data_IF_714766018896
#
_entry.id   IF_714766018896
#
_cell.length_a   1.000
_cell.length_b   1.000
_cell.length_c   1.000
_cell.angle_alpha   90.00
_cell.angle_beta   90.00
_cell.angle_gamma   90.00
#
_symmetry.space_group_name_H-M   'P 1'
#
loop_
_entity.id
_entity.type
_entity.pdbx_description
1 polymer ?
#
# COMPACT_ATOMS: atom_id res chain seq x y z
N UNK A 1 -16.78 7.79 8.74
CA UNK A 1 -15.59 8.64 9.61
C UNK A 1 -15.17 10.41 8.92
N UNK A 2 -14.60 10.81 9.65
CA UNK A 2 -14.54 11.96 9.35
C UNK A 2 -12.89 11.81 8.90
N UNK A 3 -12.68 12.96 8.48
CA UNK A 3 -10.88 12.72 8.34
C UNK A 3 -10.21 12.62 8.68
N UNK A 4 -10.51 12.96 9.96
CA UNK A 4 -9.65 13.00 11.69
C UNK A 4 -9.29 11.22 11.80
N UNK A 5 -10.82 10.76 12.28
CA UNK A 5 -10.81 9.59 12.51
C UNK A 5 -10.59 8.73 11.51
N UNK A 6 -10.50 8.63 10.26
CA UNK A 6 -10.01 7.88 9.06
C UNK A 6 -8.64 7.93 8.91
N UNK A 7 -7.89 9.06 8.93
CA UNK A 7 -6.05 9.15 9.54
C UNK A 7 -5.80 8.43 10.56
N UNK A 8 -6.31 8.21 11.59
CA UNK A 8 -6.05 7.83 13.30
C UNK A 8 -6.27 6.42 12.47
N UNK A 9 -7.20 5.75 12.35
CA UNK A 9 -7.81 4.29 12.16
C UNK A 9 -6.41 4.21 10.84
N UNK A 10 -6.12 4.83 9.66
CA UNK A 10 -5.36 3.79 8.89
C UNK A 10 -3.85 3.87 9.77
N UNK A 11 -3.15 5.20 10.81
CA UNK A 11 -2.39 4.84 11.55
C UNK A 11 -1.91 3.52 12.21
N UNK A 12 -3.14 3.41 12.92
CA UNK A 12 -3.32 2.42 13.81
C UNK A 12 -3.16 0.49 13.21
N UNK A 13 -3.44 0.78 12.12
CA UNK A 13 -3.63 -0.13 11.53
C UNK A 13 -1.73 -0.83 10.84
N UNK A 14 -1.47 0.68 10.15
CA UNK A 14 -0.15 0.63 10.10
C UNK A 14 0.99 -0.29 10.65
N UNK A 15 0.75 0.71 12.07
CA UNK A 15 1.19 0.71 13.86
C UNK A 15 1.20 -1.36 14.07
N UNK A 16 0.01 -0.98 14.26
CA UNK A 16 -0.76 -2.32 14.35
C UNK A 16 0.42 -3.93 13.99
N UNK A 17 0.84 -3.59 12.62
CA UNK A 17 1.19 -4.48 11.45
C UNK A 17 3.30 -3.97 11.63
N UNK A 18 3.30 -3.19 13.14
CA UNK A 18 4.95 -3.29 12.95
C UNK A 18 5.77 -2.28 12.07
N UNK A 19 5.09 -0.76 11.35
CA UNK A 19 5.00 -0.18 10.59
C UNK A 19 5.62 1.33 11.37
N UNK A 20 7.06 1.99 10.93
CA UNK A 20 7.30 3.17 11.68
C UNK A 20 7.40 4.62 10.92
N UNK A 21 6.78 5.43 11.49
CA UNK A 21 6.53 6.75 10.83
C UNK A 21 8.01 7.46 10.27
N UNK A 22 8.40 7.74 9.34
CA UNK A 22 9.25 8.39 9.39
C UNK A 22 8.47 10.06 8.34
N UNK A 23 8.57 10.98 8.82
CA UNK A 23 8.13 12.18 8.06
C UNK A 23 6.24 11.78 7.27
N UNK A 24 6.05 11.97 6.15
CA UNK A 24 4.49 11.17 5.93
C UNK A 24 4.17 9.57 5.57
N UNK A 25 5.40 9.01 5.20
CA UNK A 25 5.08 7.73 5.42
C UNK A 25 5.58 6.85 6.44
N UNK A 26 4.67 5.50 6.37
CA UNK A 26 5.01 4.81 7.25
C UNK A 26 5.64 3.53 6.36
N UNK A 27 6.75 3.03 7.37
CA UNK A 27 8.06 2.16 6.75
C UNK A 27 8.18 0.50 7.24
N UNK A 28 8.09 -0.56 6.92
CA UNK A 28 8.50 -1.93 7.46
C UNK A 28 9.71 -2.23 6.61
N UNK A 29 10.73 -2.87 7.47
CA UNK A 29 11.65 -3.42 6.83
C UNK A 29 11.80 -4.75 6.84
N UNK A 30 12.10 -5.28 5.15
CA UNK A 30 11.76 -6.52 5.08
C UNK A 30 13.32 -7.27 5.14
N UNK A 31 13.62 -8.51 4.75
CA UNK A 31 14.85 -8.69 4.58
C UNK A 31 15.55 -8.83 3.09
N UNK A 32 15.02 -7.96 1.68
CA UNK A 32 15.83 -7.85 0.89
C UNK A 32 14.94 -6.71 -0.05
N UNK A 33 13.82 -5.87 1.05
CA UNK A 33 13.32 -5.07 0.79
C UNK A 33 12.65 -4.20 1.73
N UNK A 34 12.89 -2.69 1.18
CA UNK A 34 11.70 -2.29 1.95
C UNK A 34 9.67 -2.15 1.39
N UNK A 35 9.53 -1.90 2.97
CA UNK A 35 7.86 -1.39 1.95
C UNK A 35 7.69 -0.10 2.94
N UNK A 36 6.65 0.62 2.16
CA UNK A 36 6.42 2.20 2.55
C UNK A 36 4.88 2.04 2.41
N UNK A 37 4.07 2.62 2.67
CA UNK A 37 2.77 3.06 2.92
C UNK A 37 2.37 4.18 3.19
N UNK A 38 2.11 4.91 2.78
CA UNK A 38 1.08 6.34 2.76
C UNK A 38 -0.27 6.59 2.38
N UNK A 39 -0.64 7.99 2.60
CA UNK A 39 -2.04 8.41 2.31
C UNK A 39 -1.61 9.39 1.16
N UNK A 40 -2.82 9.64 0.55
CA UNK A 40 -2.56 10.10 -0.47
C UNK A 40 -4.17 11.05 -1.03
N UNK A 41 -3.86 12.41 -0.58
CA UNK A 41 -5.38 12.60 -1.09
C UNK A 41 -5.60 13.12 -2.40
N UNK A 42 -7.34 12.90 -2.75
CA UNK A 42 -7.96 12.60 -3.80
C UNK A 42 -8.13 14.22 -4.57
N UNK A 43 -8.40 14.49 -5.74
CA UNK A 43 -8.82 15.81 -6.25
C UNK A 43 -9.48 15.58 -6.26
N UNK A 44 -10.54 14.77 -6.64
CA UNK A 44 -11.96 14.57 -6.92
C UNK A 44 -13.60 14.12 -5.41
N UNK A 45 -12.50 14.68 -4.32
CA UNK A 45 -13.35 14.84 -3.31
C UNK A 45 -12.58 13.99 -2.32
N UNK A 46 -13.87 14.71 -1.01
CA UNK A 46 -13.03 13.77 0.23
C UNK A 46 -13.19 12.27 0.01
N UNK A 47 -11.71 11.61 -0.22
CA UNK A 47 -11.07 10.57 -0.81
C UNK A 47 -9.55 10.31 -0.24
N UNK A 48 -9.09 9.54 0.48
CA UNK A 48 -7.63 9.24 0.04
C UNK A 48 -7.52 7.64 -1.07
N UNK A 49 -6.35 7.99 -1.49
CA UNK A 49 -5.63 6.65 -2.00
C UNK A 49 -4.46 6.04 -0.88
N UNK A 50 -4.38 4.84 -0.21
CA UNK A 50 -3.74 4.36 0.46
C UNK A 50 -2.79 3.62 -0.09
N UNK A 51 -1.43 4.11 -0.73
CA UNK A 51 -0.72 3.76 -1.38
C UNK A 51 0.52 2.88 -0.81
N UNK A 52 0.71 2.03 -1.49
CA UNK A 52 2.25 1.28 -0.84
C UNK A 52 3.12 1.02 -1.94
N UNK A 53 4.83 0.66 -1.31
CA UNK A 53 5.67 1.39 -2.15
C UNK A 53 6.45 -0.29 -1.58
N UNK A 54 7.55 -0.44 -2.48
CA UNK A 54 8.56 -1.27 -2.33
C UNK A 54 10.30 -0.66 -3.40
N UNK A 55 10.85 -0.61 -1.99
CA UNK A 55 11.99 -0.39 -2.50
C UNK A 55 12.87 -1.66 -2.76
N UNK A 56 13.29 -1.78 -3.83
CA UNK A 56 14.20 -3.55 -3.44
C UNK A 56 15.85 -3.14 -3.25
N UNK A 57 16.50 -4.05 -2.12
CA UNK A 57 17.86 -3.76 -1.73
C UNK A 57 17.70 -4.14 -0.04
N UNK A 58 19.03 -3.76 0.63
CA UNK A 58 18.95 -4.08 1.67
C UNK A 58 18.88 -2.90 2.99
N UNK A 59 18.28 -2.78 3.60
CA UNK A 59 17.66 -1.32 4.23
C UNK A 59 17.60 -1.30 5.81
N UNK A 60 18.76 -2.34 6.50
CA UNK A 60 19.00 -2.60 7.71
C UNK A 60 20.07 -1.18 7.78
N UNK A 61 19.39 -0.66 9.33
CA UNK A 61 20.69 0.40 9.94
C UNK A 61 20.63 2.00 8.97
N UNK A 62 19.30 1.84 8.23
CA UNK A 62 19.27 3.33 6.79
C UNK A 62 18.79 3.96 8.37
N UNK A 63 19.34 5.66 7.97
CA UNK A 63 18.89 6.63 9.08
C UNK A 63 17.98 7.51 7.97
N UNK A 64 17.98 7.19 6.55
CA UNK A 64 17.70 8.51 5.64
C UNK A 64 17.00 7.54 4.64
N UNK A 65 15.06 7.49 5.10
CA UNK A 65 14.62 6.64 4.08
C UNK A 65 14.30 7.15 2.74
N UNK A 66 14.32 6.60 1.19
CA UNK A 66 14.11 6.82 0.48
C UNK A 66 12.35 6.94 0.06
N UNK A 67 12.53 8.05 -0.75
CA UNK A 67 11.03 9.09 -0.88
C UNK A 67 10.35 7.97 -2.23
N UNK A 68 9.01 8.00 -2.15
CA UNK A 68 8.02 7.42 -2.88
C UNK A 68 8.74 6.93 -4.64
N UNK A 69 9.56 8.17 -5.21
CA UNK A 69 9.60 8.88 -6.47
C UNK A 69 10.78 7.64 -6.88
N UNK A 70 11.30 7.23 -5.73
CA UNK A 70 12.31 6.21 -5.61
C UNK A 70 11.76 4.80 -5.65
N UNK A 71 10.64 4.43 -5.48
CA UNK A 71 10.05 3.11 -5.59
C UNK A 71 10.22 2.43 -6.91
N UNK A 72 10.58 0.96 -6.51
CA UNK A 72 10.63 -0.14 -7.66
C UNK A 72 9.04 -0.64 -8.03
N UNK A 73 8.09 -0.94 -6.86
CA UNK A 73 6.55 -1.32 -7.25
C UNK A 73 5.69 -0.56 -6.62
N UNK A 74 5.00 -0.35 -7.10
CA UNK A 74 3.86 0.68 -5.97
C UNK A 74 2.21 0.04 -6.48
N UNK A 75 1.32 0.13 -4.89
CA UNK A 75 0.08 -0.29 -5.25
C UNK A 75 -0.73 0.47 -4.42
N UNK A 76 -2.31 0.02 -4.56
CA UNK A 76 -2.64 1.07 -3.57
C UNK A 76 -4.15 -0.16 -2.91
N UNK A 77 -4.30 0.12 -2.03
CA UNK A 77 -5.22 -0.98 -0.95
C UNK A 77 -6.70 -0.64 -1.62
N UNK A 78 -7.61 -1.58 -2.15
CA UNK A 78 -9.02 -1.14 -2.82
C UNK A 78 -10.06 -1.96 -1.97
N UNK A 79 -11.09 -1.00 -2.14
CA UNK A 79 -12.16 -1.35 -1.41
C UNK A 79 -13.03 -1.75 -1.99
N UNK A 80 -14.62 -1.34 -1.16
CA UNK A 80 -15.62 -1.69 -2.40
C UNK A 80 -16.33 -0.67 -2.22
N UNK A 81 -16.79 -0.06 -3.30
CA UNK A 81 -17.46 1.31 -3.68
C UNK A 81 -18.96 1.49 -3.06
N UNK A 82 -19.49 2.54 -2.38
CA UNK A 82 -20.48 2.94 -1.58
C UNK A 82 -21.08 3.43 -2.64
N UNK A 83 -21.41 4.53 -2.94
CA UNK A 83 -21.98 5.93 -3.39
C UNK A 83 -22.14 5.41 -4.90
N UNK A 84 -20.66 5.07 -5.59
CA UNK A 84 -20.39 5.28 -7.08
C UNK A 84 -20.79 4.30 -7.28
N UNK A 85 -21.44 3.75 -8.25
CA UNK A 85 -21.78 2.12 -8.94
C UNK A 85 -21.20 2.38 -10.72
N UNK A 86 -20.76 1.26 -11.09
CA UNK A 86 -20.72 0.87 -12.71
C UNK A 86 -22.15 -0.08 -13.12
N UNK A 87 -22.54 0.21 -13.85
CA UNK A 87 -23.77 -0.55 -14.59
C UNK A 87 -24.79 -0.48 -13.56
N UNK A 88 -25.05 -0.20 -12.32
CA UNK A 88 -25.75 -0.50 -11.40
C UNK A 88 -25.43 -1.40 -10.38
N UNK A 89 -23.93 -1.54 -10.14
CA UNK A 89 -22.98 -2.23 -9.57
C UNK A 89 -21.91 -1.74 -8.42
N UNK A 90 -21.60 -2.13 -7.67
CA UNK A 90 -20.58 -1.57 -6.62
C UNK A 90 -19.21 -2.53 -7.31
N UNK A 91 -18.20 -1.71 -7.32
CA UNK A 91 -16.94 -2.25 -7.85
C UNK A 91 -15.90 -1.69 -6.71
N UNK A 92 -14.81 -2.61 -6.87
CA UNK A 92 -13.90 -2.39 -6.12
C UNK A 92 -12.90 -1.11 -6.84
N UNK A 93 -12.29 0.03 -5.93
CA UNK A 93 -11.56 1.07 -6.19
C UNK A 93 -10.50 1.25 -4.90
N UNK A 94 -9.78 2.01 -5.60
CA UNK A 94 -8.79 2.62 -4.61
C UNK A 94 -8.93 3.56 -4.05
N UNK A 95 -10.24 4.29 -4.92
CA UNK A 95 -10.28 5.87 -3.92
C UNK A 95 -11.26 5.21 -2.86
N UNK A 96 -10.92 6.09 -1.53
CA UNK A 96 -11.76 5.61 -0.13
C UNK A 96 -12.33 6.59 0.58
N UNK A 97 -13.82 6.60 -0.07
CA UNK A 97 -14.77 7.64 0.11
C UNK A 97 -15.01 7.70 1.76
N UNK A 98 -13.49 8.15 2.92
CA UNK A 98 -13.95 7.76 3.81
C UNK A 98 -15.29 8.20 4.85
N UNK A 99 -16.00 8.98 4.63
CA UNK A 99 -17.28 9.31 5.08
C UNK A 99 -18.81 8.34 5.13
N UNK A 100 -18.30 7.18 3.88
CA UNK A 100 -19.00 6.32 3.66
C UNK A 100 -18.56 5.15 4.20
N UNK A 101 -18.15 4.68 5.25
CA UNK A 101 -17.22 3.73 6.00
C UNK A 101 -17.20 4.10 7.29
N UNK A 102 -17.54 2.99 8.17
CA UNK A 102 -17.38 2.84 9.62
C UNK A 102 -15.57 2.02 9.54
N UNK A 103 -15.06 2.42 10.81
CA UNK A 103 -13.48 0.93 10.58
C UNK A 103 -14.09 0.00 10.50
N UNK A 104 -15.05 -0.56 11.34
CA UNK A 104 -15.64 -2.31 11.17
C UNK A 104 -15.63 -2.42 9.76
N UNK A 105 -16.26 -1.71 8.97
CA UNK A 105 -16.01 -1.80 7.77
C UNK A 105 -15.24 -1.69 6.95
N UNK A 106 -14.55 -0.57 7.28
CA UNK A 106 -13.14 -0.68 5.97
C UNK A 106 -12.29 -2.04 6.81
N UNK A 107 -11.83 -2.41 7.78
CA UNK A 107 -11.18 -3.45 8.45
C UNK A 107 -11.01 -4.48 7.55
N UNK A 108 -11.99 -4.94 7.01
CA UNK A 108 -11.63 -6.52 6.59
C UNK A 108 -10.73 -6.59 4.97
N UNK A 109 -10.61 -5.28 4.43
CA UNK A 109 -10.28 -4.72 2.99
C UNK A 109 -8.91 -4.55 3.42
N UNK A 110 -9.10 -3.66 4.53
CA UNK A 110 -7.01 -3.61 4.83
C UNK A 110 -6.63 -5.02 5.35
N UNK A 111 -6.87 -5.96 6.02
CA UNK A 111 -6.64 -6.97 6.85
C UNK A 111 -6.42 -8.26 5.43
N UNK A 112 -7.08 -8.16 4.56
CA UNK A 112 -6.97 -8.59 3.13
C UNK A 112 -5.59 -8.42 2.21
N UNK A 113 -5.98 -6.86 2.31
CA UNK A 113 -4.66 -6.37 1.61
C UNK A 113 -3.08 -6.59 2.17
N UNK A 114 -3.53 -6.32 3.20
CA UNK A 114 -2.21 -6.69 4.18
C UNK A 114 -1.54 -8.11 3.67
N UNK A 115 -2.39 -9.16 4.39
CA UNK A 115 -1.98 -10.87 4.11
C UNK A 115 -1.91 -11.03 2.84
N UNK A 116 -2.59 -10.96 1.99
CA UNK A 116 -2.72 -10.86 0.51
C UNK A 116 -1.54 -10.35 -0.30
N UNK A 117 -1.04 -9.06 -0.24
CA UNK A 117 -0.71 -8.47 -0.58
C UNK A 117 0.78 -7.75 -0.31
N UNK A 118 0.37 -6.88 0.78
CA UNK A 118 1.60 -5.96 1.18
C UNK A 118 2.55 -6.71 2.26
N UNK A 119 2.24 -7.45 3.00
CA UNK A 119 3.23 -8.34 3.98
C UNK A 119 3.76 -9.30 3.30
N UNK A 120 3.16 -10.41 2.71
CA UNK A 120 3.87 -11.40 1.86
C UNK A 120 5.31 -10.51 1.38
N UNK A 121 5.58 -10.20 0.69
CA UNK A 121 7.13 -9.38 0.20
C UNK A 121 7.70 -9.31 1.30
N UNK A 122 7.53 -8.68 2.56
CA UNK A 122 7.72 -8.45 3.28
C UNK A 122 8.63 -9.46 4.22
N UNK A 123 7.56 -10.38 4.43
CA UNK A 123 7.72 -11.77 5.42
C UNK A 123 9.02 -12.87 4.37
N UNK A 124 8.52 -12.89 3.23
CA UNK A 124 8.75 -14.09 2.20
C UNK A 124 10.17 -13.57 0.83
N UNK A 125 10.32 -12.11 1.07
CA UNK A 125 11.29 -11.37 0.53
C UNK A 125 10.37 -11.02 -1.17
N UNK A 126 11.37 -10.75 -1.32
CA UNK A 126 11.11 -10.08 -3.03
C UNK A 126 10.82 -11.14 -4.26
N UNK A 127 11.04 -12.19 -4.04
CA UNK A 127 10.83 -13.66 -4.80
C UNK A 127 9.14 -13.85 -5.25
N UNK A 128 8.24 -13.43 -3.97
CA UNK A 128 7.05 -13.30 -3.84
C UNK A 128 6.73 -12.49 -4.94
N UNK A 129 7.54 -11.03 -5.00
CA UNK A 129 6.82 -9.92 -6.05
C UNK A 129 7.06 -10.85 -7.53
N UNK A 130 8.15 -11.27 -7.69
CA UNK A 130 8.52 -11.45 -8.65
C UNK A 130 7.36 -12.71 -9.16
N UNK A 131 7.26 -13.54 -8.38
CA UNK A 131 6.65 -14.70 -8.69
C UNK A 131 4.46 -14.59 -8.90
N UNK A 132 4.27 -13.56 -8.48
CA UNK A 132 3.05 -12.76 -8.72
C UNK A 132 3.33 -11.49 -9.18
N UNK A 133 4.20 -11.46 -10.61
CA UNK A 133 3.76 -10.16 -11.61
C UNK A 133 2.47 -10.55 -12.79
N UNK A 134 2.01 -9.52 -12.68
CA UNK A 134 0.44 -9.77 -13.47
C UNK A 134 -0.22 -10.00 -12.72
N UNK A 135 -0.75 -10.65 -11.58
CA UNK A 135 -1.31 -11.11 -10.54
C UNK A 135 -1.83 -10.22 -9.62
N UNK A 136 -1.16 -9.95 -8.71
CA UNK A 136 -0.68 -9.23 -7.68
C UNK A 136 0.12 -7.83 -7.90
N UNK A 137 1.12 -7.94 -8.69
CA UNK A 137 2.24 -6.30 -8.59
C UNK A 137 1.82 -6.11 -10.15
N UNK A 138 2.31 -5.30 -10.38
CA UNK A 138 2.37 -4.57 -12.49
C UNK A 138 3.48 -3.64 -11.67
N UNK A 139 4.59 -3.55 -12.65
CA UNK A 139 5.76 -2.83 -13.22
C UNK A 139 4.98 -1.18 -14.18
N UNK A 140 5.33 -0.57 -13.44
CA UNK A 140 4.90 0.71 -14.51
C UNK A 140 5.98 1.23 -15.45
N UNK A 141 6.99 1.81 -14.42
CA UNK A 141 8.21 2.32 -14.53
C UNK A 141 9.74 1.60 -15.09
N UNK A 142 10.37 1.70 -15.72
CA UNK A 142 11.74 0.63 -15.44
C UNK A 142 11.77 -0.89 -15.57
N UNK A 143 10.63 -1.48 -15.94
CA UNK A 143 10.24 -2.41 -16.10
C UNK A 143 11.68 -3.61 -15.88
N UNK A 144 12.08 -3.41 -17.30
CA UNK A 144 13.49 -4.71 -17.04
C UNK A 144 14.49 -4.10 -16.12
N UNK A 145 14.55 -2.69 -15.41
CA UNK A 145 15.70 -2.57 -14.21
C UNK A 145 14.95 -2.96 -12.65
N UNK A 146 13.92 -3.18 -12.94
CA UNK A 146 13.08 -3.49 -11.62
C UNK A 146 12.84 -5.37 -11.93
N UNK A 147 12.98 -5.55 -12.82
CA UNK A 147 12.41 -7.38 -12.80
C UNK A 147 14.25 -8.10 -12.74
N UNK A 148 15.43 -6.87 -13.23
CA UNK A 148 16.89 -7.76 -13.12
C UNK A 148 17.03 -7.73 -11.55
N UNK A 149 16.56 -6.52 -10.42
CA UNK A 149 16.83 -6.30 -9.09
C UNK A 149 15.79 -7.60 -8.54
N UNK A 150 14.54 -7.69 -8.94
CA UNK A 150 13.89 -8.85 -8.17
C UNK A 150 14.78 -10.36 -8.69
N UNK A 151 14.97 -10.44 -9.54
CA UNK A 151 15.86 -11.89 -9.75
C UNK A 151 17.55 -11.67 -9.62
N UNK A 152 18.08 -10.85 -9.04
CA UNK A 152 19.39 -11.02 -8.23
C UNK A 152 19.58 -11.51 -7.13
#
# INVERSE_FOLDING_TARGET
MDKKQFKEFCKNEFKARGFKKQRNVFYLTGHDLLCGIDLQKSYYGDAYYVNYYYFIGEFKNITDYPTHYESDIQGRIAVMSRKQTFQGKQFMTAQVEYEEYTEEELRPYFERAFEEEILPPVNHGKSFILNNLGKIYSLTLHKEEVIQKLKS
#
